data_IF_393598720884
#
_entry.id   IF_393598720884
#
_cell.length_a   1.000
_cell.length_b   1.000
_cell.length_c   1.000
_cell.angle_alpha   90.00
_cell.angle_beta   90.00
_cell.angle_gamma   90.00
#
_symmetry.space_group_name_H-M   'P 1'
#
loop_
_entity.id
_entity.type
_entity.pdbx_description
1 polymer ?
#
# COMPACT_ATOMS: atom_id res chain seq x y z
N UNK A 1 -14.15 -11.67 11.80
CA UNK A 1 -13.74 -11.55 10.68
C UNK A 1 -12.18 -11.47 9.89
N UNK A 2 -11.93 -12.94 9.68
CA UNK A 2 -10.55 -12.88 9.63
C UNK A 2 -10.36 -11.66 7.77
N UNK A 3 -9.68 -10.99 7.71
CA UNK A 3 -9.71 -10.14 6.95
C UNK A 3 -7.76 -10.07 6.06
N UNK A 4 -7.97 -11.76 5.61
CA UNK A 4 -6.88 -12.31 4.78
C UNK A 4 -7.23 -11.79 3.32
N UNK A 5 -6.55 -10.74 2.71
CA UNK A 5 -6.30 -10.61 1.83
C UNK A 5 -5.31 -11.13 0.87
N UNK A 6 -6.05 -12.10 -0.19
CA UNK A 6 -5.63 -13.14 -0.78
C UNK A 6 -5.34 -11.89 -1.81
N UNK A 7 -3.48 -11.72 -2.32
CA UNK A 7 -2.74 -11.26 -3.33
C UNK A 7 -3.02 -12.14 -4.51
N UNK A 8 -4.00 -13.20 -4.92
CA UNK A 8 -3.48 -13.82 -6.16
C UNK A 8 -4.62 -13.72 -7.14
N UNK A 9 -4.07 -12.87 -8.08
CA UNK A 9 -4.84 -12.42 -9.44
C UNK A 9 -3.64 -12.93 -10.08
N UNK A 10 -4.78 -12.91 -11.62
CA UNK A 10 -3.92 -13.20 -12.59
C UNK A 10 -2.59 -12.72 -13.00
N UNK A 11 -2.99 -11.19 -13.04
CA UNK A 11 -1.64 -10.52 -13.15
C UNK A 11 0.11 -10.78 -12.29
N UNK A 12 -0.62 -11.22 -10.95
CA UNK A 12 0.27 -11.50 -10.39
C UNK A 12 1.52 -12.64 -11.26
N UNK A 13 0.84 -13.39 -11.45
CA UNK A 13 1.26 -14.53 -12.35
C UNK A 13 2.18 -14.34 -13.30
N UNK A 14 1.70 -13.04 -14.25
CA UNK A 14 1.82 -13.08 -15.19
C UNK A 14 3.17 -12.38 -14.96
N UNK A 15 3.47 -11.22 -13.89
CA UNK A 15 4.75 -10.45 -13.94
C UNK A 15 5.89 -11.34 -12.99
N UNK A 16 5.47 -12.56 -12.50
CA UNK A 16 6.06 -13.84 -11.76
C UNK A 16 7.20 -14.49 -13.11
N UNK A 17 5.53 -14.48 -14.30
CA UNK A 17 6.09 -15.71 -15.48
C UNK A 17 7.80 -14.33 -16.69
N UNK A 18 6.96 -13.30 -16.34
CA UNK A 18 7.78 -11.98 -16.95
C UNK A 18 9.42 -11.68 -16.44
N UNK A 19 9.49 -12.29 -14.47
CA UNK A 19 10.55 -12.23 -14.17
C UNK A 19 11.08 -13.62 -14.36
N UNK A 20 10.51 -14.86 -14.47
CA UNK A 20 11.26 -15.60 -15.00
C UNK A 20 12.09 -15.44 -16.42
N UNK A 21 11.46 -15.15 -17.23
CA UNK A 21 12.11 -14.90 -18.68
C UNK A 21 13.16 -13.94 -18.72
N UNK A 22 13.18 -12.85 -17.91
CA UNK A 22 14.14 -11.71 -18.22
C UNK A 22 14.98 -12.00 -17.43
N UNK A 23 15.45 -13.15 -16.53
CA UNK A 23 16.13 -13.96 -15.93
C UNK A 23 17.36 -14.89 -16.80
N UNK A 24 16.13 -15.53 -17.52
CA UNK A 24 16.97 -16.13 -18.31
C UNK A 24 17.28 -15.67 -19.82
N UNK A 25 16.93 -14.86 -20.66
CA UNK A 25 17.07 -13.79 -21.66
C UNK A 25 18.13 -13.06 -20.78
N UNK A 26 19.06 -13.24 -19.57
CA UNK A 26 20.01 -11.73 -19.11
C UNK A 26 21.16 -13.19 -18.78
N UNK A 27 20.85 -14.62 -18.70
CA UNK A 27 22.00 -15.52 -18.41
C UNK A 27 22.37 -15.75 -19.79
N UNK A 28 21.75 -15.62 -20.51
CA UNK A 28 21.89 -16.29 -22.16
C UNK A 28 23.10 -14.58 -23.02
N UNK A 29 22.21 -13.90 -22.61
CA UNK A 29 23.11 -12.46 -23.00
C UNK A 29 24.90 -12.69 -21.89
N UNK A 30 24.62 -12.52 -20.69
CA UNK A 30 25.93 -12.79 -20.17
C UNK A 30 26.82 -14.40 -20.82
N UNK A 31 26.55 -14.99 -21.08
CA UNK A 31 26.81 -16.35 -22.01
C UNK A 31 27.16 -15.78 -23.46
N UNK A 32 26.53 -14.95 -24.54
CA UNK A 32 27.24 -14.18 -25.90
C UNK A 32 28.07 -13.33 -24.96
N UNK A 33 27.76 -12.67 -23.94
CA UNK A 33 28.93 -11.65 -23.90
C UNK A 33 30.32 -12.54 -23.49
N UNK A 34 30.14 -13.16 -22.95
CA UNK A 34 31.28 -14.06 -22.89
C UNK A 34 32.14 -14.79 -23.65
N UNK A 35 31.10 -15.63 -24.22
CA UNK A 35 31.97 -15.95 -25.81
C UNK A 35 32.61 -15.08 -26.66
N UNK A 36 31.83 -13.63 -26.85
CA UNK A 36 32.24 -12.99 -27.47
C UNK A 36 34.13 -12.68 -27.07
N UNK A 37 34.18 -12.24 -25.80
CA UNK A 37 34.85 -11.69 -25.13
C UNK A 37 36.37 -12.72 -24.92
N UNK A 38 35.36 -14.22 -25.13
CA UNK A 38 37.06 -14.65 -25.30
C UNK A 38 37.70 -15.38 -26.83
N UNK A 39 36.45 -14.73 -27.88
CA UNK A 39 37.20 -14.56 -29.17
C UNK A 39 38.02 -13.55 -29.16
N UNK A 40 37.47 -12.37 -28.67
CA UNK A 40 38.40 -11.07 -29.31
C UNK A 40 39.08 -11.07 -28.30
N UNK A 41 39.71 -12.17 -27.09
CA UNK A 41 41.17 -12.09 -26.81
C UNK A 41 41.96 -12.90 -27.41
N UNK A 42 41.52 -13.93 -28.15
CA UNK A 42 42.34 -14.74 -29.22
C UNK A 42 42.69 -14.22 -30.07
N UNK A 43 42.07 -13.18 -30.68
CA UNK A 43 42.78 -12.24 -32.47
C UNK A 43 42.90 -11.10 -31.90
N UNK A 44 42.95 -10.54 -30.80
CA UNK A 44 43.29 -9.01 -30.49
C UNK A 44 42.27 -8.41 -30.37
N UNK A 45 42.26 -7.32 -29.10
CA UNK A 45 40.88 -6.98 -28.63
C UNK A 45 40.39 -5.78 -29.88
N UNK A 46 41.69 -5.21 -30.49
CA UNK A 46 41.04 -3.75 -31.50
C UNK A 46 41.97 -4.15 -32.78
N UNK A 47 41.78 -5.61 -33.27
CA UNK A 47 41.77 -5.88 -34.82
C UNK A 47 40.71 -5.95 -35.52
N UNK A 48 40.34 -5.84 -36.73
CA UNK A 48 39.35 -5.29 -38.07
C UNK A 48 39.18 -7.02 -37.82
N UNK A 49 40.09 -7.94 -38.20
CA UNK A 49 39.79 -9.51 -37.90
C UNK A 49 39.07 -10.03 -36.47
N UNK A 50 39.18 -9.30 -35.16
CA UNK A 50 38.02 -9.48 -34.45
C UNK A 50 37.03 -8.80 -34.66
N UNK A 51 36.44 -7.54 -35.32
CA UNK A 51 35.72 -7.16 -35.42
C UNK A 51 34.65 -7.73 -36.08
N UNK A 52 35.52 -8.09 -37.70
CA UNK A 52 34.19 -9.42 -38.51
C UNK A 52 34.13 -10.78 -37.69
N UNK A 53 35.18 -11.09 -36.74
CA UNK A 53 34.97 -12.27 -36.44
C UNK A 53 33.59 -12.20 -34.79
N UNK A 54 33.59 -11.54 -35.01
CA UNK A 54 32.46 -10.91 -34.06
C UNK A 54 31.05 -10.26 -33.86
N UNK A 55 31.05 -9.90 -35.42
CA UNK A 55 30.15 -9.15 -36.02
C UNK A 55 28.87 -9.80 -35.85
N UNK A 56 28.35 -11.28 -36.20
CA UNK A 56 27.35 -11.77 -35.78
C UNK A 56 26.88 -11.91 -34.03
N UNK A 57 28.25 -12.41 -33.46
CA UNK A 57 27.62 -12.03 -31.78
C UNK A 57 27.21 -10.97 -31.56
N UNK A 58 27.71 -9.85 -32.14
CA UNK A 58 27.46 -8.56 -31.63
C UNK A 58 25.83 -8.09 -31.73
N UNK A 59 25.76 -8.43 -32.59
CA UNK A 59 24.14 -8.36 -33.30
C UNK A 59 22.96 -9.64 -32.87
N UNK A 60 23.71 -10.84 -32.42
CA UNK A 60 23.31 -11.11 -31.08
C UNK A 60 22.68 -10.41 -30.00
N UNK A 61 24.16 -10.10 -29.36
CA UNK A 61 23.79 -9.39 -28.28
C UNK A 61 23.08 -8.17 -28.54
N UNK A 62 23.52 -7.30 -29.48
CA UNK A 62 22.37 -6.52 -29.72
C UNK A 62 20.71 -6.42 -29.62
N UNK A 63 20.04 -7.39 -30.27
CA UNK A 63 19.00 -8.11 -30.17
C UNK A 63 18.32 -8.34 -29.25
N UNK A 64 19.05 -9.28 -28.23
CA UNK A 64 18.67 -10.05 -27.27
C UNK A 64 18.56 -8.88 -26.04
N UNK A 65 19.68 -7.58 -25.74
CA UNK A 65 19.33 -6.45 -25.02
C UNK A 65 18.23 -5.35 -25.30
N UNK A 66 17.79 -5.89 -27.03
CA UNK A 66 16.56 -4.88 -27.21
C UNK A 66 15.01 -5.71 -26.27
N UNK A 67 15.38 -7.08 -26.70
CA UNK A 67 14.27 -8.22 -25.94
C UNK A 67 14.10 -7.99 -24.41
N UNK A 68 15.37 -7.73 -23.91
CA UNK A 68 15.24 -7.44 -22.45
C UNK A 68 14.71 -6.15 -22.19
N UNK A 69 15.15 -5.22 -22.63
CA UNK A 69 14.51 -3.98 -22.44
C UNK A 69 12.62 -3.81 -22.76
N UNK A 70 12.76 -4.54 -23.74
CA UNK A 70 11.15 -4.37 -24.49
C UNK A 70 10.57 -5.83 -23.05
N UNK A 71 10.64 -6.81 -22.29
CA UNK A 71 10.41 -7.51 -21.36
C UNK A 71 10.39 -6.59 -20.31
N UNK A 72 11.65 -5.68 -19.95
CA UNK A 72 10.99 -4.65 -18.20
C UNK A 72 10.70 -3.85 -18.54
N UNK A 73 10.02 -3.39 -20.05
CA UNK A 73 9.05 -2.27 -20.41
C UNK A 73 7.45 -2.86 -19.64
N UNK A 74 7.25 -4.22 -20.49
CA UNK A 74 6.20 -4.67 -20.44
C UNK A 74 6.09 -4.99 -18.84
N UNK A 75 6.82 -5.22 -17.83
CA UNK A 75 7.27 -5.76 -16.75
C UNK A 75 6.69 -4.59 -15.98
N UNK A 76 7.10 -3.51 -16.12
CA UNK A 76 6.30 -2.50 -15.60
C UNK A 76 5.44 -1.86 -15.95
N UNK A 77 4.55 -1.97 -17.10
CA UNK A 77 3.08 -1.59 -17.60
C UNK A 77 2.32 -2.59 -16.44
N UNK A 78 2.89 -3.95 -16.65
CA UNK A 78 1.72 -4.65 -15.61
C UNK A 78 1.94 -4.41 -14.48
N UNK A 79 3.08 -3.89 -13.48
CA UNK A 79 3.26 -3.72 -12.05
C UNK A 79 2.49 -2.30 -11.87
N UNK A 80 2.52 -1.46 -12.79
CA UNK A 80 1.76 -0.21 -12.88
C UNK A 80 0.05 -0.20 -12.65
N UNK A 81 -0.21 -1.58 -13.56
CA UNK A 81 -1.46 -1.72 -13.55
C UNK A 81 -2.22 -2.57 -12.34
N UNK A 82 -1.26 -3.16 -11.81
CA UNK A 82 -1.48 -4.02 -10.49
C UNK A 82 -1.50 -3.04 -9.21
N UNK A 83 -0.17 -2.45 -9.23
CA UNK A 83 -0.41 -1.41 -8.21
C UNK A 83 -1.70 -0.07 -8.32
N UNK A 84 -2.03 0.64 -9.28
CA UNK A 84 -3.11 1.37 -9.26
C UNK A 84 -4.32 0.33 -8.66
N UNK A 85 -4.57 -0.57 -9.47
CA UNK A 85 -6.05 -1.00 -9.41
C UNK A 85 -6.11 -2.06 -7.83
N UNK A 86 -5.34 -2.69 -7.35
CA UNK A 86 -4.89 -2.92 -5.72
C UNK A 86 -5.22 -1.94 -4.69
N UNK A 87 -4.37 -0.87 -5.00
CA UNK A 87 -4.72 0.23 -3.98
C UNK A 87 -5.48 0.72 -4.44
N UNK A 88 -6.38 1.03 -5.18
CA UNK A 88 -7.89 1.75 -5.75
C UNK A 88 -8.85 1.21 -4.46
N UNK A 89 -8.36 -0.28 -5.00
CA UNK A 89 -9.59 -1.45 -3.91
C UNK A 89 -9.59 -1.28 -2.87
N UNK A 90 -7.98 -1.56 -2.15
CA UNK A 90 -7.88 -1.32 -0.96
C UNK A 90 -8.48 -0.27 -0.21
N UNK A 91 -7.80 0.98 -0.54
CA UNK A 91 -8.24 2.50 -0.12
C UNK A 91 -9.98 3.05 -0.10
N UNK A 92 -10.76 2.02 -1.37
CA UNK A 92 -12.02 2.10 -0.98
C UNK A 92 -12.82 1.05 -0.03
N UNK A 93 -11.85 -0.46 0.33
CA UNK A 93 -12.67 -1.04 1.30
C UNK A 93 -12.21 -0.95 2.30
N UNK A 94 -11.12 -0.06 2.70
CA UNK A 94 -11.05 0.38 4.02
C UNK A 94 -11.74 1.95 4.18
N UNK A 95 -12.07 2.60 3.14
CA UNK A 95 -12.40 3.81 3.60
C UNK A 95 -14.17 3.95 3.80
N UNK A 96 -15.07 2.77 3.36
CA UNK A 96 -15.78 2.10 3.55
C UNK A 96 -16.20 1.48 4.96
N UNK A 97 -14.88 0.71 5.55
CA UNK A 97 -15.03 -0.08 6.76
C UNK A 97 -14.96 1.18 8.01
N UNK A 98 -14.25 2.07 7.64
CA UNK A 98 -13.72 3.27 8.42
C UNK A 98 -15.50 4.34 8.65
N UNK A 99 -15.92 4.14 7.39
CA UNK A 99 -17.46 4.65 7.07
C UNK A 99 -18.25 4.13 8.07
N UNK A 100 -18.06 3.10 8.08
CA UNK A 100 -19.57 1.98 8.50
C UNK A 100 -18.85 2.02 10.46
N UNK A 101 -17.51 2.55 10.79
CA UNK A 101 -17.20 2.33 12.15
C UNK A 101 -17.93 3.78 12.09
N UNK A 102 -17.41 4.66 11.84
CA UNK A 102 -17.79 5.85 11.67
C UNK A 102 -19.89 5.95 12.33
N UNK A 103 -20.34 5.56 11.09
CA UNK A 103 -21.69 5.82 10.98
C UNK A 103 -22.24 4.93 12.55
N UNK A 104 -21.58 3.82 12.68
CA UNK A 104 -22.05 3.06 14.11
C UNK A 104 -21.86 3.88 15.38
N UNK A 105 -20.52 4.57 15.77
CA UNK A 105 -20.27 5.47 16.82
C UNK A 105 -21.17 6.38 16.64
N UNK A 106 -21.69 7.09 15.51
CA UNK A 106 -22.51 8.49 15.64
C UNK A 106 -23.98 7.42 16.22
N UNK A 107 -24.07 6.61 15.61
CA UNK A 107 -25.32 5.69 16.13
C UNK A 107 -25.68 5.09 18.01
N UNK A 108 -24.27 5.24 18.03
CA UNK A 108 -23.44 4.87 19.72
C UNK A 108 -24.16 6.53 20.82
N UNK A 109 -23.70 7.29 19.94
CA UNK A 109 -23.65 8.87 20.98
C UNK A 109 -24.57 9.80 20.62
N UNK A 110 -24.81 9.72 18.99
CA UNK A 110 -25.77 10.93 18.90
C UNK A 110 -27.40 10.75 19.78
N UNK A 111 -27.98 11.86 19.67
CA UNK A 111 -29.62 11.85 20.09
C UNK A 111 -29.33 10.94 21.60
N UNK A 112 -28.47 10.86 21.86
CA UNK A 112 -28.75 9.85 23.62
C UNK A 112 -28.48 10.76 24.61
N UNK A 113 -28.79 10.57 25.70
CA UNK A 113 -28.98 11.28 26.98
C UNK A 113 -26.85 11.80 27.48
N UNK A 114 -26.34 12.52 28.22
CA UNK A 114 -25.13 12.73 28.29
C UNK A 114 -24.74 11.66 29.30
N UNK A 115 -25.68 11.24 30.12
CA UNK A 115 -25.77 10.52 31.27
C UNK A 115 -24.82 9.08 30.65
N UNK A 116 -26.13 8.36 29.70
CA UNK A 116 -26.22 7.44 28.65
C UNK A 116 -24.50 7.44 27.87
N UNK A 117 -24.46 8.88 27.39
CA UNK A 117 -23.08 8.50 26.37
C UNK A 117 -21.95 8.46 27.45
N UNK A 118 -21.91 8.53 28.58
CA UNK A 118 -20.70 8.98 29.50
C UNK A 118 -20.31 7.59 30.21
N UNK A 119 -21.86 6.75 29.88
CA UNK A 119 -21.02 5.15 30.63
C UNK A 119 -20.40 4.43 29.47
N UNK A 120 -20.51 4.88 27.83
CA UNK A 120 -20.86 4.08 26.76
C UNK A 120 -19.22 4.96 26.45
N UNK A 121 -18.87 5.74 26.78
CA UNK A 121 -17.58 6.46 26.57
C UNK A 121 -16.37 5.43 27.03
N UNK A 122 -16.42 5.03 27.80
CA UNK A 122 -15.36 3.51 28.39
C UNK A 122 -15.08 2.56 27.71
N UNK A 123 -16.39 1.60 27.48
CA UNK A 123 -15.97 0.56 26.72
C UNK A 123 -16.48 0.65 25.32
N UNK A 124 -17.37 1.11 25.13
CA UNK A 124 -18.04 1.30 23.46
C UNK A 124 -16.16 1.81 22.79
N UNK A 125 -15.59 3.01 22.96
CA UNK A 125 -14.55 3.61 22.82
C UNK A 125 -13.31 2.76 22.30
N UNK A 126 -13.38 2.23 23.63
CA UNK A 126 -12.25 0.73 23.27
C UNK A 126 -12.23 0.01 22.38
N UNK A 127 -13.73 -0.55 22.51
CA UNK A 127 -13.46 -1.61 21.44
C UNK A 127 -13.51 -1.41 19.60
N UNK A 128 -14.12 0.14 19.19
CA UNK A 128 -14.31 0.45 18.55
C UNK A 128 -13.31 1.38 18.24
N UNK A 129 -12.00 1.38 18.93
CA UNK A 129 -10.71 2.28 18.72
C UNK A 129 -9.69 0.68 17.98
N UNK A 130 -10.00 -0.24 18.96
CA UNK A 130 -9.45 -1.70 18.71
C UNK A 130 -9.65 -2.09 17.39
N UNK A 131 -10.99 -1.98 16.70
CA UNK A 131 -11.52 -2.22 15.39
C UNK A 131 -10.97 -1.24 14.43
N UNK A 132 -10.71 -0.22 14.72
CA UNK A 132 -10.06 0.68 13.86
C UNK A 132 -8.24 0.16 13.53
N UNK A 133 -8.21 0.15 14.72
CA UNK A 133 -6.75 -0.39 14.93
C UNK A 133 -6.41 -1.80 13.90
N UNK A 134 -7.18 -2.48 13.90
CA UNK A 134 -7.40 -3.93 13.18
C UNK A 134 -7.12 -3.70 11.68
N UNK A 135 -7.83 -2.51 11.30
CA UNK A 135 -8.48 -2.41 10.20
C UNK A 135 -7.14 -1.63 9.46
N UNK A 136 -6.63 -0.89 10.33
CA UNK A 136 -5.35 0.05 9.53
C UNK A 136 -3.73 -1.02 9.81
N UNK A 137 -4.44 -1.91 10.66
CA UNK A 137 -2.78 -3.41 10.52
C UNK A 137 -3.06 -4.05 9.39
N UNK A 138 -4.67 -4.59 9.01
CA UNK A 138 -4.93 -5.58 7.94
C UNK A 138 -4.63 -4.64 6.97
N UNK A 139 -5.48 -3.13 6.51
CA UNK A 139 -4.69 -2.45 5.20
C UNK A 139 -2.70 -2.66 4.87
N UNK A 140 -2.29 -2.05 6.20
CA UNK A 140 -0.62 -2.25 5.89
C UNK A 140 -0.22 -3.38 5.59
N UNK A 141 -0.74 -4.55 6.25
CA UNK A 141 -0.49 -6.12 5.69
C UNK A 141 -0.38 -5.97 3.93
N UNK A 142 -1.27 -5.68 3.61
CA UNK A 142 -1.74 -5.82 2.33
C UNK A 142 -1.27 -5.15 1.16
N UNK A 143 -0.64 -3.54 1.56
CA UNK A 143 0.15 -3.24 1.45
C UNK A 143 1.38 -3.41 1.42
N UNK A 144 2.13 -3.94 2.56
CA UNK A 144 3.10 -4.63 2.63
C UNK A 144 3.13 -5.90 1.16
N UNK A 145 2.36 -6.80 1.17
CA UNK A 145 2.29 -8.20 0.42
C UNK A 145 2.62 -7.09 -1.02
N UNK A 146 1.67 -6.45 -1.57
CA UNK A 146 1.51 -5.60 -2.94
C UNK A 146 2.81 -5.02 -3.12
N UNK A 147 3.91 -4.52 -1.94
CA UNK A 147 5.26 -3.99 -2.64
C UNK A 147 6.28 -5.35 -2.48
N UNK A 148 5.91 -6.43 -1.90
CA UNK A 148 6.50 -7.33 -2.13
C UNK A 148 6.24 -8.11 -2.87
N UNK A 149 5.60 -8.28 -3.91
CA UNK A 149 5.13 -8.80 -4.86
C UNK A 149 5.83 -8.15 -6.25
N UNK A 150 5.10 -6.74 -6.18
CA UNK A 150 5.88 -5.59 -7.19
C UNK A 150 7.27 -5.65 -7.07
N UNK A 151 7.83 -6.45 -6.39
CA UNK A 151 9.34 -5.79 -5.94
C UNK A 151 10.06 -4.64 -6.26
N UNK A 152 9.15 -4.24 -6.04
CA UNK A 152 9.54 -2.21 -5.74
C UNK A 152 10.99 -2.15 -5.12
N UNK A 153 12.26 -2.26 -5.00
CA UNK A 153 13.27 -2.20 -4.77
C UNK A 153 13.29 -0.89 -4.45
N UNK A 154 13.30 0.47 -5.28
CA UNK A 154 13.63 1.63 -5.16
C UNK A 154 13.13 2.32 -4.13
N UNK A 155 13.42 2.60 -3.41
CA UNK A 155 13.65 3.74 -2.07
C UNK A 155 12.72 4.92 -2.06
N UNK A 156 12.55 5.48 -3.27
CA UNK A 156 11.69 6.85 -3.49
C UNK A 156 10.47 5.99 -3.96
N UNK A 157 10.04 5.03 -4.66
CA UNK A 157 8.81 4.80 -5.13
C UNK A 157 8.24 3.81 -3.65
N UNK A 158 8.90 3.23 -2.91
CA UNK A 158 8.68 2.77 -1.38
C UNK A 158 8.29 4.28 -0.26
N UNK A 159 8.53 5.18 -0.44
CA UNK A 159 8.34 6.01 0.90
C UNK A 159 7.20 6.67 0.15
N UNK A 160 7.13 7.00 -1.37
CA UNK A 160 5.70 7.67 -1.85
C UNK A 160 4.57 6.48 -1.68
N UNK A 161 5.22 4.97 -1.61
CA UNK A 161 3.83 4.31 -1.44
C UNK A 161 3.75 4.14 0.06
N UNK A 162 4.73 4.14 1.26
CA UNK A 162 4.53 4.25 2.34
C UNK A 162 3.66 5.77 2.88
N UNK A 163 4.08 6.64 2.08
CA UNK A 163 3.48 8.23 2.26
C UNK A 163 1.58 8.21 1.73
N UNK A 164 1.48 7.90 0.84
CA UNK A 164 0.35 8.14 -0.03
C UNK A 164 -1.11 6.83 0.44
N UNK A 165 -0.34 5.73 0.91
CA UNK A 165 -0.91 4.60 1.15
C UNK A 165 -1.23 4.15 2.44
N UNK A 166 -0.01 4.06 3.39
CA UNK A 166 -0.26 3.20 4.41
C UNK A 166 -0.95 4.37 5.39
N UNK A 167 -1.79 3.64 5.70
CA UNK A 167 -2.91 3.99 6.93
C UNK A 167 -2.40 3.97 8.27
N UNK A 168 -2.14 5.43 9.24
CA UNK A 168 -1.98 5.34 10.17
C UNK A 168 0.00 5.74 10.64
N UNK A 169 0.41 6.05 9.30
CA UNK A 169 1.80 6.35 9.25
C UNK A 169 2.16 7.89 9.08
N UNK A 170 3.18 8.66 9.46
CA UNK A 170 3.05 10.15 9.13
C UNK A 170 2.10 10.87 9.10
N UNK A 171 1.41 11.29 10.34
CA UNK A 171 0.09 12.52 10.13
C UNK A 171 -1.20 11.98 10.00
N UNK A 172 -1.74 10.89 9.57
CA UNK A 172 -2.75 10.59 9.13
C UNK A 172 -3.85 10.29 10.55
N UNK A 173 -4.95 11.39 10.68
CA UNK A 173 -5.17 10.93 11.58
C UNK A 173 -6.72 10.65 11.21
N UNK A 174 -7.22 9.46 11.41
CA UNK A 174 -8.22 8.46 11.64
C UNK A 174 -9.88 9.56 12.02
N UNK A 175 -10.71 9.30 10.63
CA UNK A 175 -11.99 10.14 10.99
C UNK A 175 -12.51 9.99 12.64
N UNK A 176 -12.48 8.52 12.45
CA UNK A 176 -13.36 7.67 14.19
C UNK A 176 -12.47 8.89 15.10
N UNK A 177 -11.06 8.29 15.01
CA UNK A 177 -9.99 9.47 16.23
C UNK A 177 -10.25 10.91 16.39
N UNK A 178 -10.49 11.89 15.79
CA UNK A 178 -11.27 12.81 15.24
C UNK A 178 -12.45 12.59 16.02
N UNK A 179 -13.19 12.45 15.62
CA UNK A 179 -14.59 12.37 16.38
C UNK A 179 -14.49 11.72 17.91
N UNK A 180 -14.00 10.71 18.12
CA UNK A 180 -13.87 10.50 19.27
C UNK A 180 -13.22 11.35 20.35
N UNK A 181 -12.57 12.44 19.82
CA UNK A 181 -11.40 13.22 20.63
C UNK A 181 -13.07 14.43 21.31
N UNK A 182 -13.96 14.93 19.38
CA UNK A 182 -14.75 15.85 19.72
C UNK A 182 -16.24 15.20 20.84
N UNK A 183 -16.08 14.08 20.79
CA UNK A 183 -17.04 13.27 21.84
C UNK A 183 -16.77 13.54 23.59
N UNK A 184 -15.55 13.15 23.67
CA UNK A 184 -14.61 13.46 24.82
C UNK A 184 -14.65 15.20 25.27
N UNK A 185 -14.31 16.02 24.47
CA UNK A 185 -14.63 17.17 24.78
C UNK A 185 -16.01 17.81 24.98
N UNK A 186 -16.85 17.00 24.37
CA UNK A 186 -18.20 17.80 24.32
C UNK A 186 -19.02 17.41 25.69
N UNK A 187 -18.47 16.14 26.40
CA UNK A 187 -18.79 15.66 27.15
C UNK A 187 -18.15 16.15 28.52
N UNK A 188 -16.62 16.56 28.54
CA UNK A 188 -15.98 16.91 29.52
C UNK A 188 -17.31 18.28 29.30
N UNK A 189 -17.28 19.20 28.50
CA UNK A 189 -17.52 20.61 28.64
C UNK A 189 -19.10 20.33 29.39
N UNK A 190 -19.86 19.45 29.22
CA UNK A 190 -21.22 19.14 30.01
C UNK A 190 -21.07 18.87 31.10
N UNK A 191 -19.96 18.26 31.87
CA UNK A 191 -19.90 17.75 32.99
C UNK A 191 -19.10 18.67 33.45
N UNK A 192 -18.61 19.88 33.15
CA UNK A 192 -17.97 21.60 33.87
C UNK A 192 -19.32 22.26 33.57
N UNK A 193 -20.39 22.05 33.04
CA UNK A 193 -21.25 23.20 32.72
C UNK A 193 -22.32 22.67 33.91
N UNK A 194 -22.82 21.12 34.34
CA UNK A 194 -23.26 20.61 35.50
C UNK A 194 -22.61 21.27 37.13
N UNK A 195 -21.54 20.84 36.99
CA UNK A 195 -21.16 21.90 38.29
C UNK A 195 -21.17 23.01 38.19
N UNK A 196 -20.77 23.63 37.25
CA UNK A 196 -21.47 25.31 37.15
C UNK A 196 -22.59 25.48 37.43
N UNK A 197 -23.56 24.60 37.65
CA UNK A 197 -24.68 25.29 37.11
C UNK A 197 -25.98 24.52 38.48
N UNK A 198 -25.21 23.83 38.98
CA UNK A 198 -25.57 22.73 40.03
C UNK A 198 -26.93 22.01 40.38
N UNK A 199 -27.03 21.69 38.35
CA UNK A 199 -28.06 20.79 38.43
C UNK A 199 -27.95 19.89 36.63
N UNK A 200 -28.56 19.11 36.39
CA UNK A 200 -27.82 18.50 34.73
C UNK A 200 -29.61 19.54 33.58
N UNK A 201 -28.75 19.75 33.18
CA UNK A 201 -29.43 20.53 31.84
C UNK A 201 -29.77 19.47 30.99
N UNK A 202 -31.11 19.07 30.88
CA UNK A 202 -32.19 18.28 29.89
C UNK A 202 -31.94 18.82 28.60
N UNK A 203 -30.31 18.37 27.77
CA UNK A 203 -30.18 18.29 26.97
C UNK A 203 -30.19 17.16 26.04
N UNK A 204 -29.98 16.74 25.11
CA UNK A 204 -29.30 15.27 24.27
C UNK A 204 -28.39 15.76 24.01
N UNK A 205 -27.68 14.77 23.76
CA UNK A 205 -26.15 14.57 23.32
C UNK A 205 -26.16 14.71 21.95
N UNK A 206 -25.35 15.91 21.00
CA UNK A 206 -25.17 16.32 19.61
C UNK A 206 -23.33 16.77 19.71
N UNK A 207 -23.04 16.51 19.03
CA UNK A 207 -21.39 16.93 18.33
C UNK A 207 -22.09 18.01 17.32
N UNK A 208 -22.07 19.29 17.58
CA UNK A 208 -22.23 20.48 16.88
C UNK A 208 -21.00 20.36 15.55
N UNK A 209 -21.72 20.38 14.22
CA UNK A 209 -20.70 20.77 13.45
C UNK A 209 -20.73 22.14 13.07
#
# INVERSE_FOLDING_TARGET
MTVEYTVTTPEVKELKEIDININELEKELDSLVEKRDKKALAKGKYSLETFKANKEANKDIEDLEKVIAEAYQERAEIADSIYLNYINQLRNETNRKEAALLSETKELFDNKGFAEVTALLGTETTRLLQLNGQLIKSHNSSMKQLVDVLGIKNKNILDNVKREYYKGGWGYASVLGSYFHDVKRSVSNYLDEIIRLNGMPDNKFEIKK
#
